data_IF_481912047754
#
_entry.id   IF_481912047754
#
_cell.length_a   1.000
_cell.length_b   1.000
_cell.length_c   1.000
_cell.angle_alpha   90.00
_cell.angle_beta   90.00
_cell.angle_gamma   90.00
#
_symmetry.space_group_name_H-M   'P 1'
#
loop_
_entity.id
_entity.type
_entity.pdbx_description
1 polymer ?
#
# COMPACT_ATOMS: atom_id res chain seq x y z
N UNK A 1 4.63 -6.03 26.50
CA UNK A 1 6.03 -5.78 26.11
C UNK A 1 6.66 -4.46 26.39
N UNK A 2 7.02 -4.08 26.82
CA UNK A 2 7.61 -2.17 26.95
C UNK A 2 8.07 -1.94 25.96
N UNK A 3 8.16 -0.73 26.05
CA UNK A 3 9.21 -0.14 24.66
C UNK A 3 10.60 -0.62 24.21
N UNK A 4 11.12 -0.63 25.42
CA UNK A 4 12.70 -1.29 25.15
C UNK A 4 12.87 -3.01 24.31
N UNK A 5 11.88 -3.38 25.25
CA UNK A 5 11.84 -4.83 25.00
C UNK A 5 11.18 -4.96 23.27
N UNK A 6 10.51 -4.05 22.99
CA UNK A 6 9.78 -3.94 21.38
C UNK A 6 11.14 -3.13 20.61
N UNK A 7 11.95 -2.57 21.09
CA UNK A 7 13.36 -2.30 20.18
C UNK A 7 14.22 -3.12 19.91
N UNK A 8 14.42 -3.74 21.11
CA UNK A 8 14.79 -4.49 21.36
C UNK A 8 14.95 -5.90 20.48
N UNK A 9 13.93 -6.24 19.99
CA UNK A 9 13.34 -7.40 19.15
C UNK A 9 13.37 -6.89 17.80
N UNK A 10 13.04 -6.07 17.24
CA UNK A 10 12.51 -5.57 16.45
C UNK A 10 14.10 -5.40 15.67
N UNK A 11 15.36 -4.42 16.15
CA UNK A 11 16.29 -4.34 16.17
C UNK A 11 17.11 -5.74 15.49
N UNK A 12 17.06 -6.33 16.12
CA UNK A 12 17.82 -7.87 16.19
C UNK A 12 16.96 -8.96 15.12
N UNK A 13 15.59 -8.80 14.62
CA UNK A 13 15.15 -9.58 13.79
C UNK A 13 14.56 -8.83 12.68
N UNK A 14 14.27 -7.45 12.56
CA UNK A 14 13.50 -7.15 11.32
C UNK A 14 14.39 -6.01 10.31
N UNK A 15 14.34 -6.09 9.49
CA UNK A 15 14.69 -5.38 8.70
C UNK A 15 14.34 -4.55 8.31
N UNK A 16 14.41 -3.03 8.63
CA UNK A 16 13.66 -2.09 8.00
C UNK A 16 14.17 -1.55 6.75
N UNK A 17 13.37 -1.30 5.66
CA UNK A 17 13.00 -0.15 4.59
C UNK A 17 13.38 0.84 4.35
N UNK A 18 14.33 1.27 3.39
CA UNK A 18 15.09 2.81 3.21
C UNK A 18 15.74 3.18 4.46
N UNK A 19 16.61 2.38 5.17
CA UNK A 19 17.01 2.91 6.10
C UNK A 19 18.28 1.96 6.58
N UNK A 20 19.30 2.79 6.96
CA UNK A 20 20.76 2.16 7.54
C UNK A 20 20.61 1.58 8.45
N UNK A 21 20.96 0.20 8.83
CA UNK A 21 20.82 -0.51 10.55
C UNK A 21 21.68 0.21 11.11
N UNK A 22 22.28 0.53 10.65
CA UNK A 22 23.36 1.33 11.73
C UNK A 22 23.61 2.84 12.29
N UNK A 23 22.61 3.16 11.71
CA UNK A 23 21.69 4.47 11.82
C UNK A 23 20.86 4.76 13.25
N UNK A 24 20.77 3.00 13.45
CA UNK A 24 19.89 2.64 14.79
C UNK A 24 20.50 2.78 16.32
N UNK A 25 21.80 2.56 15.88
CA UNK A 25 22.55 2.59 17.19
C UNK A 25 22.25 3.91 17.77
N UNK A 26 22.19 4.95 17.13
CA UNK A 26 22.59 6.69 17.63
C UNK A 26 20.66 7.17 17.71
N UNK A 27 19.95 6.24 16.81
CA UNK A 27 18.70 6.79 16.18
C UNK A 27 17.27 5.82 16.76
N UNK A 28 17.42 4.90 17.42
CA UNK A 28 16.55 3.91 17.26
C UNK A 28 15.07 4.16 16.93
N UNK A 29 14.76 2.84 16.68
CA UNK A 29 12.93 3.29 15.90
C UNK A 29 11.89 3.66 17.32
N UNK A 30 11.02 4.48 16.67
CA UNK A 30 10.21 4.79 18.06
C UNK A 30 8.85 3.37 17.51
N UNK A 31 8.59 2.88 18.89
CA UNK A 31 7.46 1.75 19.06
C UNK A 31 6.16 2.73 18.96
N UNK A 32 5.29 2.70 18.27
CA UNK A 32 4.52 3.03 18.28
C UNK A 32 3.26 2.01 17.91
N UNK A 33 1.94 2.61 18.84
CA UNK A 33 1.11 1.63 19.22
C UNK A 33 -0.36 1.68 19.24
N UNK A 34 -0.68 3.10 18.93
CA UNK A 34 -2.12 3.79 18.52
C UNK A 34 -1.94 4.65 17.39
N UNK A 35 -2.96 4.75 16.51
CA UNK A 35 -2.91 6.36 15.78
C UNK A 35 -4.28 6.50 16.09
N UNK A 36 -4.91 7.92 16.08
CA UNK A 36 -6.14 8.90 15.61
C UNK A 36 -5.56 10.33 14.93
N UNK A 37 -6.10 10.69 13.90
CA UNK A 37 -6.73 11.12 13.37
C UNK A 37 -5.93 12.75 13.60
N UNK A 38 -4.77 13.73 13.73
CA UNK A 38 -3.98 13.01 12.89
C UNK A 38 -2.37 12.42 13.53
N UNK A 39 -2.87 12.10 14.99
CA UNK A 39 -1.63 11.75 15.60
C UNK A 39 -1.24 10.30 15.76
N UNK A 40 -0.38 9.95 15.75
CA UNK A 40 0.58 8.45 16.37
C UNK A 40 0.84 8.95 17.69
N UNK A 41 0.79 7.35 18.55
CA UNK A 41 0.89 7.84 19.66
C UNK A 41 2.45 6.06 20.65
N UNK A 42 3.12 7.14 20.49
CA UNK A 42 4.29 5.92 21.18
C UNK A 42 3.52 4.97 22.19
N UNK A 43 4.50 3.93 22.50
CA UNK A 43 4.26 3.45 24.11
C UNK A 43 4.68 3.95 25.27
N UNK A 44 5.26 4.85 25.34
CA UNK A 44 5.34 6.01 26.28
C UNK A 44 4.34 7.34 26.12
N UNK A 45 3.35 7.14 25.62
CA UNK A 45 1.94 7.93 25.36
C UNK A 45 2.61 9.52 25.32
N UNK A 46 3.94 9.53 24.11
CA UNK A 46 3.83 10.48 23.65
C UNK A 46 3.50 10.64 22.26
N UNK A 47 2.94 11.74 21.93
CA UNK A 47 1.93 11.90 20.31
C UNK A 47 2.56 12.96 19.63
N UNK A 48 2.92 12.03 18.34
CA UNK A 48 3.53 12.76 17.03
C UNK A 48 2.83 12.84 15.83
N UNK A 49 2.63 14.28 15.73
CA UNK A 49 2.31 14.54 14.37
C UNK A 49 2.30 13.67 13.83
N UNK A 50 1.71 13.33 12.25
CA UNK A 50 2.03 12.61 10.86
C UNK A 50 1.44 13.36 9.86
N UNK A 51 2.23 14.35 9.57
CA UNK A 51 1.57 15.65 8.63
C UNK A 51 2.11 14.94 7.32
N UNK A 52 3.15 13.05 7.06
CA UNK A 52 2.99 12.60 5.91
C UNK A 52 1.72 11.82 5.62
N UNK A 53 1.04 11.58 6.76
CA UNK A 53 0.12 10.07 6.48
C UNK A 53 0.61 8.83 6.55
N UNK A 54 1.84 9.05 6.80
CA UNK A 54 2.73 7.45 6.80
C UNK A 54 3.09 7.32 5.29
N UNK A 55 3.65 8.17 4.67
CA UNK A 55 4.10 7.97 3.23
C UNK A 55 2.72 7.98 2.54
N UNK A 56 1.80 8.98 2.66
CA UNK A 56 0.77 9.25 1.89
C UNK A 56 -0.49 7.90 1.81
N UNK A 57 -0.71 6.46 2.79
CA UNK A 57 -0.80 5.53 2.72
C UNK A 57 -2.16 5.96 3.60
N UNK A 58 -2.46 7.18 4.47
CA UNK A 58 -3.12 7.54 5.18
C UNK A 58 -3.94 8.82 4.95
N UNK A 59 -4.52 9.02 4.00
CA UNK A 59 -5.25 10.43 3.29
C UNK A 59 -6.05 10.80 4.28
N UNK A 60 -7.05 10.29 4.74
CA UNK A 60 -7.80 10.11 5.96
C UNK A 60 -7.56 10.10 7.18
N UNK A 61 -6.44 10.14 7.36
CA UNK A 61 -5.63 9.94 8.94
C UNK A 61 -5.87 9.04 9.33
N UNK A 62 -4.82 8.63 10.82
CA UNK A 62 -5.28 7.31 11.43
C UNK A 62 -6.68 7.16 11.81
N UNK A 63 -6.80 5.42 11.95
CA UNK A 63 -7.78 4.91 12.66
C UNK A 63 -9.36 6.21 12.19
N UNK A 64 -9.50 6.40 11.03
CA UNK A 64 -10.86 6.51 10.67
C UNK A 64 -11.87 5.47 10.73
N UNK A 65 -13.15 6.04 11.23
CA UNK A 65 -13.95 5.13 11.98
C UNK A 65 -14.86 4.43 11.34
N UNK A 66 -15.15 5.45 9.77
CA UNK A 66 -15.84 5.30 8.81
C UNK A 66 -15.29 3.86 7.91
N UNK A 67 -13.64 4.00 7.63
CA UNK A 67 -12.89 2.94 6.79
C UNK A 67 -12.48 2.03 7.79
N UNK A 68 -12.67 2.39 9.00
CA UNK A 68 -12.24 0.88 9.68
C UNK A 68 -13.42 -0.15 9.81
N UNK A 69 -15.05 0.82 9.90
CA UNK A 69 -15.94 0.04 10.09
C UNK A 69 -16.45 -0.72 8.68
N UNK A 70 -15.94 -0.24 7.62
CA UNK A 70 -16.18 -0.57 6.50
C UNK A 70 -15.17 -2.08 6.29
N UNK A 71 -14.34 -1.77 6.23
CA UNK A 71 -12.61 -2.85 6.66
C UNK A 71 -13.19 -4.26 7.09
N UNK A 72 -13.93 -3.70 8.29
CA UNK A 72 -14.07 -4.59 9.48
C UNK A 72 -15.65 -5.68 8.88
N UNK A 73 -16.82 -4.80 8.47
CA UNK A 73 -17.79 -5.46 7.89
C UNK A 73 -17.39 -6.08 6.78
N UNK A 74 -16.78 -5.61 6.33
CA UNK A 74 -15.96 -6.35 4.56
C UNK A 74 -15.56 -7.46 5.14
N UNK A 75 -14.91 -7.85 5.87
CA UNK A 75 -13.28 -8.69 6.57
C UNK A 75 -14.70 -9.95 6.81
N UNK A 76 -16.03 -10.03 7.42
CA UNK A 76 -17.06 -11.00 8.26
C UNK A 76 -17.80 -10.78 6.87
N UNK A 77 -17.83 -10.54 5.82
CA UNK A 77 -18.43 -10.78 4.23
C UNK A 77 -17.92 -12.34 3.49
N UNK A 78 -16.26 -10.95 3.00
CA UNK A 78 -15.67 -12.26 2.10
C UNK A 78 -14.27 -10.82 2.44
N UNK A 79 -13.41 -11.55 3.00
CA UNK A 79 -12.04 -11.10 3.03
C UNK A 79 -10.86 -11.50 1.74
N UNK A 80 -11.45 -12.30 0.71
CA UNK A 80 -10.81 -12.92 -0.08
C UNK A 80 -11.01 -13.52 -1.11
N UNK A 81 -11.03 -13.35 -2.46
CA UNK A 81 -11.19 -14.44 -3.64
C UNK A 81 -10.65 -14.22 -4.70
N UNK A 82 -9.93 -15.39 -5.43
CA UNK A 82 -9.32 -15.45 -6.22
C UNK A 82 -9.82 -14.37 -7.63
N UNK A 83 -9.20 -13.71 -8.22
CA UNK A 83 -9.42 -13.11 -9.52
C UNK A 83 -10.31 -13.82 -10.66
N UNK A 84 -8.99 -14.75 -10.45
CA UNK A 84 -8.98 -15.58 -11.95
C UNK A 84 -10.54 -16.09 -12.12
N UNK A 85 -11.70 -16.23 -12.91
CA UNK A 85 -12.91 -16.84 -13.19
C UNK A 85 -13.51 -15.93 -12.11
N UNK A 86 -13.38 -15.47 -11.02
CA UNK A 86 -14.11 -15.08 -10.02
C UNK A 86 -14.46 -13.33 -10.24
N UNK A 87 -15.74 -12.97 -9.69
CA UNK A 87 -15.62 -11.35 -9.38
C UNK A 87 -16.25 -10.96 -8.23
N UNK A 88 -16.22 -9.87 -7.46
CA UNK A 88 -16.91 -9.92 -6.38
C UNK A 88 -17.42 -8.35 -6.83
N UNK A 89 -18.49 -7.72 -5.67
CA UNK A 89 -19.32 -6.00 -5.92
C UNK A 89 -18.19 -5.10 -5.93
N UNK A 90 -17.10 -5.12 -4.69
CA UNK A 90 -16.37 -4.07 -4.41
C UNK A 90 -15.62 -3.82 -5.82
N UNK A 91 -15.03 -4.80 -6.29
CA UNK A 91 -14.03 -4.35 -7.52
C UNK A 91 -15.36 -3.54 -8.41
N UNK A 92 -16.53 -4.23 -8.51
CA UNK A 92 -16.91 -3.90 -9.62
C UNK A 92 -17.26 -1.98 -9.11
N UNK A 93 -17.52 -2.19 -8.05
CA UNK A 93 -17.82 -0.30 -7.32
C UNK A 93 -16.63 0.61 -7.76
N UNK A 94 -15.91 -0.37 -7.31
CA UNK A 94 -14.60 0.47 -7.44
C UNK A 94 -13.97 0.61 -8.93
N UNK A 95 -14.53 0.18 -9.76
CA UNK A 95 -14.04 0.53 -10.77
C UNK A 95 -15.14 1.31 -11.82
N UNK A 96 -16.52 1.34 -11.47
CA UNK A 96 -17.26 2.41 -11.65
C UNK A 96 -17.26 3.80 -11.30
N UNK A 97 -16.36 3.54 -10.45
CA UNK A 97 -16.40 5.43 -9.69
C UNK A 97 -14.63 6.08 -10.48
N UNK A 98 -14.18 4.62 -10.35
CA UNK A 98 -12.19 5.07 -10.90
C UNK A 98 -12.62 5.95 -12.39
N UNK A 99 -13.74 4.55 -13.32
CA UNK A 99 -14.38 5.79 -14.77
C UNK A 99 -14.85 6.95 -14.88
N UNK A 100 -15.34 7.06 -13.37
CA UNK A 100 -15.71 8.90 -13.37
C UNK A 100 -14.45 9.67 -13.94
N UNK A 101 -12.97 9.00 -13.12
CA UNK A 101 -12.01 9.87 -13.11
C UNK A 101 -10.84 9.99 -14.04
N UNK A 102 -11.08 8.78 -14.98
CA UNK A 102 -9.97 8.78 -15.76
C UNK A 102 -10.00 9.49 -16.83
N UNK A 103 -9.17 9.31 -17.38
CA UNK A 103 -9.02 9.87 -19.07
C UNK A 103 -10.04 9.76 -19.90
N UNK A 104 -10.62 9.79 -20.76
CA UNK A 104 -11.63 9.08 -21.40
C UNK A 104 -10.86 8.28 -22.84
N UNK A 105 -11.07 6.83 -22.89
CA UNK A 105 -10.82 5.65 -23.56
C UNK A 105 -9.73 4.89 -22.67
N UNK A 106 -9.90 4.75 -21.14
CA UNK A 106 -9.48 3.91 -20.06
C UNK A 106 -10.38 2.79 -19.90
N UNK A 107 -10.41 2.41 -20.25
CA UNK A 107 -11.44 1.53 -20.10
C UNK A 107 -11.59 0.11 -19.20
N UNK A 108 -10.33 -0.28 -19.01
CA UNK A 108 -10.00 -1.36 -18.53
C UNK A 108 -8.74 -1.09 -17.21
N UNK A 109 -8.84 -1.88 -15.76
CA UNK A 109 -8.12 -1.97 -15.18
C UNK A 109 -7.50 -2.97 -14.78
N UNK A 110 -6.50 -3.11 -14.37
CA UNK A 110 -5.62 -4.43 -13.30
C UNK A 110 -5.55 -3.83 -12.46
N UNK A 111 -5.41 -4.06 -11.16
CA UNK A 111 -5.47 -4.20 -9.97
C UNK A 111 -3.96 -4.89 -9.31
N UNK A 112 -3.44 -4.72 -8.53
CA UNK A 112 -2.09 -4.96 -7.65
C UNK A 112 -2.37 -4.88 -6.45
N UNK A 113 -1.42 -5.31 -5.54
CA UNK A 113 -1.42 -4.85 -4.29
C UNK A 113 -0.40 -3.88 -4.53
N UNK A 114 0.40 -3.30 -5.04
CA UNK A 114 1.24 -2.03 -4.50
C UNK A 114 1.89 -1.10 -5.98
N UNK A 115 2.24 -0.22 -5.64
CA UNK A 115 2.73 0.29 -7.19
C UNK A 115 4.03 -0.19 -8.13
N UNK A 116 4.95 -1.17 -7.20
CA UNK A 116 6.43 -1.73 -7.60
C UNK A 116 5.48 -2.48 -8.83
N UNK A 117 4.59 -3.80 -8.11
CA UNK A 117 3.66 -4.51 -9.06
C UNK A 117 3.04 -4.17 -10.19
N UNK A 118 2.60 -2.75 -9.80
CA UNK A 118 1.42 -2.07 -10.86
C UNK A 118 2.57 -1.64 -12.48
N UNK A 119 3.96 -1.17 -11.34
CA UNK A 119 4.99 -0.74 -12.89
C UNK A 119 5.20 -1.57 -13.50
N UNK A 120 5.42 -2.59 -12.73
CA UNK A 120 5.72 -4.34 -13.41
C UNK A 120 5.00 -4.83 -14.03
N UNK A 121 3.59 -4.55 -14.02
CA UNK A 121 2.60 -5.29 -15.23
C UNK A 121 2.52 -4.32 -16.09
N UNK A 122 2.48 -2.95 -16.03
CA UNK A 122 2.37 -2.01 -17.10
C UNK A 122 3.35 -2.34 -18.27
N UNK A 123 4.40 -2.16 -17.52
CA UNK A 123 5.63 -2.80 -18.19
C UNK A 123 5.79 -4.05 -19.41
N UNK A 124 5.07 -5.14 -18.80
CA UNK A 124 4.84 -6.74 -19.02
C UNK A 124 3.68 -6.28 -20.43
N UNK A 125 2.90 -5.64 -20.06
CA UNK A 125 1.82 -4.95 -21.07
C UNK A 125 2.16 -4.87 -22.27
N UNK A 126 3.14 -3.88 -21.97
CA UNK A 126 3.59 -2.95 -23.08
C UNK A 126 4.65 -3.50 -24.00
N UNK A 127 5.09 -4.64 -23.21
CA UNK A 127 6.21 -5.28 -23.95
C UNK A 127 4.94 -6.22 -24.75
N UNK A 128 4.48 -6.96 -24.26
CA UNK A 128 4.11 -8.11 -24.98
C UNK A 128 3.05 -7.18 -25.89
N UNK A 129 2.77 -6.26 -26.17
CA UNK A 129 1.55 -5.13 -26.75
C UNK A 129 2.46 -5.03 -28.46
N UNK A 130 3.76 -4.77 -28.05
CA UNK A 130 4.50 -4.49 -29.15
C UNK A 130 4.80 -5.82 -29.75
N UNK A 131 5.44 -7.17 -29.22
CA UNK A 131 5.53 -8.28 -29.97
C UNK A 131 4.20 -8.90 -30.70
N UNK A 132 3.07 -8.74 -29.60
CA UNK A 132 1.84 -8.85 -30.54
C UNK A 132 1.42 -8.50 -31.87
N UNK A 133 1.64 -7.67 -32.13
CA UNK A 133 1.58 -6.14 -33.35
C UNK A 133 2.52 -6.04 -34.23
N UNK A 134 3.75 -7.19 -33.98
CA UNK A 134 4.95 -7.71 -34.78
C UNK A 134 6.49 -7.16 -34.82
N UNK A 135 5.83 -5.37 -33.82
CA UNK A 135 7.02 -4.92 -33.26
C UNK A 135 8.42 -5.36 -32.36
N UNK A 136 9.00 -7.08 -32.97
CA UNK A 136 9.45 -7.75 -32.46
C UNK A 136 11.07 -6.92 -31.61
N UNK A 137 11.42 -5.75 -32.43
CA UNK A 137 13.02 -5.37 -32.20
C UNK A 137 12.74 -4.61 -31.25
N UNK A 138 11.54 -3.97 -30.47
CA UNK A 138 10.92 -3.47 -28.91
C UNK A 138 10.91 -3.89 -28.02
N UNK A 139 12.07 -4.06 -27.28
CA UNK A 139 12.32 -4.94 -26.46
C UNK A 139 13.21 -4.20 -25.29
N UNK A 140 13.41 -2.75 -25.51
CA UNK A 140 14.10 -2.39 -24.69
C UNK A 140 13.22 -0.46 -23.91
N UNK A 141 13.16 -0.51 -22.62
CA UNK A 141 12.23 0.43 -22.26
C UNK A 141 13.59 1.89 -21.94
N UNK A 142 13.12 2.30 -21.91
CA UNK A 142 14.09 4.25 -21.60
C UNK A 142 13.37 4.62 -20.32
N UNK A 143 14.20 4.94 -19.35
CA UNK A 143 14.15 5.42 -18.10
C UNK A 143 15.33 6.47 -18.10
#
# INVERSE_FOLDING_TARGET
MNSKELIDFDLKHIWHPAAQMKDYDSFPPVPVVKGKVPYLYTAEGKEILDIVGSWWCNLLGHCNEEISDAIAKQAHTLEHVIFANFTHPWAVELTKELLTIVPKGLTHFNYADNGSSSVEMALKIAFQYQHQIGQKDRTKFAC
#
